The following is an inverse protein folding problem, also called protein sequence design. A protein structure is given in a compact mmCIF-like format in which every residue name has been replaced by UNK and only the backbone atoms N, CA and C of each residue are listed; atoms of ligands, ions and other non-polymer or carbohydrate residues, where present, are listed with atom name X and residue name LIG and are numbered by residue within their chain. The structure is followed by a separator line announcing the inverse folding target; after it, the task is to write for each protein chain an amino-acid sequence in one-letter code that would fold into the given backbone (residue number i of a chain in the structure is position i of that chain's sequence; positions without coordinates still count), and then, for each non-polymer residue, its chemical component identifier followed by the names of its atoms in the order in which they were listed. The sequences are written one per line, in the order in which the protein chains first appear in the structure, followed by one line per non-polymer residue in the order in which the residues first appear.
data_IF_310861557029
#
_entry.id   IF_310861557029
#
_cell.length_a   1.000
_cell.length_b   1.000
_cell.length_c   1.000
_cell.angle_alpha   90.00
_cell.angle_beta   90.00
_cell.angle_gamma   90.00
#
_symmetry.space_group_name_H-M   'P 1'
#
loop_
_entity.id
_entity.type
_entity.pdbx_description
1 polymer ?
#
# COMPACT_ATOMS: atom_id res chain seq x y z
N UNK A 1 -8.54 -9.03 0.97
CA UNK A 1 -9.26 -8.18 2.09
C UNK A 1 -10.98 -8.16 1.08
N UNK A 2 -11.23 -9.00 0.10
CA UNK A 2 -12.15 -8.49 -1.16
C UNK A 2 -12.42 -7.37 -1.72
N UNK A 3 -10.90 -6.97 -1.86
CA UNK A 3 -11.07 -5.67 -2.82
C UNK A 3 -10.47 -6.24 -4.53
N UNK A 4 -10.29 -7.50 -4.65
CA UNK A 4 -9.68 -8.16 -5.79
C UNK A 4 -8.39 -8.21 -6.34
N UNK A 5 -7.62 -7.82 -4.89
CA UNK A 5 -6.22 -8.00 -5.41
C UNK A 5 -5.58 -9.03 -4.03
N UNK A 6 -4.10 -9.44 -4.70
CA UNK A 6 -3.60 -10.85 -3.75
C UNK A 6 -2.30 -10.53 -3.05
N UNK A 7 -1.78 -10.69 -2.40
CA UNK A 7 -0.24 -10.24 -1.63
C UNK A 7 0.94 -10.76 -2.46
N UNK A 8 0.58 -11.33 -3.54
CA UNK A 8 2.20 -12.19 -4.16
C UNK A 8 1.29 -13.20 -5.20
N UNK A 9 2.49 -13.95 -5.62
CA UNK A 9 2.37 -14.64 -6.98
C UNK A 9 1.70 -16.02 -6.44
N UNK A 10 0.33 -16.39 -5.51
CA UNK A 10 -0.80 -16.78 -5.26
C UNK A 10 -0.68 -17.92 -7.21
N UNK A 11 -0.10 -18.62 -7.71
CA UNK A 11 -0.53 -19.57 -8.61
C UNK A 11 -1.69 -19.93 -7.88
N UNK A 12 -2.85 -19.71 -8.39
CA UNK A 12 -4.03 -20.04 -8.10
C UNK A 12 -4.47 -20.66 -9.42
N UNK A 13 -4.00 -22.03 -9.74
CA UNK A 13 -4.45 -22.48 -10.90
C UNK A 13 -6.16 -23.01 -10.60
N UNK A 14 -6.53 -22.30 -11.27
CA UNK A 14 -8.01 -22.14 -11.00
C UNK A 14 -8.20 -23.74 -12.43
N UNK A 15 -8.75 -24.78 -11.66
CA UNK A 15 -8.73 -25.56 -12.77
C UNK A 15 -10.85 -26.09 -13.11
N UNK A 16 -10.58 -25.49 -14.25
CA UNK A 16 -12.14 -24.96 -15.03
C UNK A 16 -12.23 -24.01 -15.71
N UNK A 17 -13.22 -23.84 -16.40
CA UNK A 17 -13.81 -22.78 -17.86
C UNK A 17 -14.01 -21.51 -17.15
N UNK A 18 -14.00 -21.34 -15.73
CA UNK A 18 -14.74 -20.20 -15.19
C UNK A 18 -14.02 -19.45 -14.00
N UNK A 19 -13.75 -18.50 -13.66
CA UNK A 19 -12.63 -18.03 -12.47
C UNK A 19 -13.65 -18.01 -11.58
N UNK A 20 -13.86 -18.80 -9.82
CA UNK A 20 -14.55 -17.95 -9.03
C UNK A 20 -15.18 -16.77 -8.29
N UNK A 21 -15.54 -16.77 -7.85
CA UNK A 21 -16.46 -15.44 -7.69
C UNK A 21 -15.43 -14.73 -6.42
N UNK A 22 -14.74 -13.54 -6.58
CA UNK A 22 -13.95 -13.40 -5.73
C UNK A 22 -12.02 -13.72 -6.10
N UNK A 23 -12.24 -14.03 -7.11
CA UNK A 23 -10.80 -14.27 -7.67
C UNK A 23 -10.53 -13.61 -8.94
N UNK A 24 -9.35 -13.22 -9.41
CA UNK A 24 -9.02 -12.73 -10.88
C UNK A 24 -7.79 -13.42 -11.12
N UNK A 25 -7.98 -13.59 -12.53
CA UNK A 25 -7.34 -14.52 -13.58
C UNK A 25 -5.36 -13.81 -14.09
N UNK A 26 -5.47 -12.38 -13.51
CA UNK A 26 -4.30 -11.71 -14.02
C UNK A 26 -3.84 -11.06 -12.25
N UNK A 27 -2.50 -11.63 -12.01
CA UNK A 27 -1.71 -10.86 -11.01
C UNK A 27 -0.89 -9.55 -11.66
N UNK A 28 -2.21 -8.71 -11.98
CA UNK A 28 -1.50 -7.51 -12.69
C UNK A 28 -1.12 -6.71 -11.79
N UNK A 29 -1.42 -6.76 -9.88
CA UNK A 29 -0.58 -5.90 -8.91
C UNK A 29 -0.46 -6.65 -8.31
N UNK A 30 0.26 -6.69 -7.04
CA UNK A 30 0.67 -7.50 -6.39
C UNK A 30 -0.44 -6.26 -4.64
N UNK A 31 -1.10 -6.85 -4.19
CA UNK A 31 -1.48 -5.87 -2.98
C UNK A 31 -0.14 -6.49 -1.32
N UNK A 32 -0.05 -5.02 -1.46
CA UNK A 32 0.85 -4.47 -0.38
C UNK A 32 0.37 -4.59 0.86
N UNK A 33 -0.95 -4.43 1.10
CA UNK A 33 -1.56 -5.26 2.49
C UNK A 33 -3.41 -5.55 2.54
N UNK A 34 -2.79 -7.36 2.46
CA UNK A 34 -4.18 -7.86 2.04
C UNK A 34 -5.53 -8.30 3.31
N UNK A 35 -5.11 -6.70 4.32
CA UNK A 35 -5.96 -7.05 5.73
C UNK A 35 -6.98 -5.62 5.47
N UNK A 36 -6.50 -4.81 4.15
CA UNK A 36 -6.74 -3.51 4.09
C UNK A 36 -7.33 -3.44 2.72
N UNK A 37 -8.74 -3.38 2.52
CA UNK A 37 -9.64 -2.66 1.26
C UNK A 37 -8.96 -1.54 0.65
N UNK A 38 -8.60 -0.51 1.02
CA UNK A 38 -8.17 1.06 1.09
C UNK A 38 -6.96 0.74 0.58
N UNK A 39 -5.59 -0.39 0.71
CA UNK A 39 -4.52 -0.56 0.31
C UNK A 39 -4.69 -1.41 -1.02
N UNK A 40 -4.39 -1.18 -2.16
CA UNK A 40 -4.31 -2.05 -3.37
C UNK A 40 -3.81 -1.06 -4.66
N UNK A 41 -3.39 -1.95 -5.67
CA UNK A 41 -3.41 -1.43 -6.60
C UNK A 41 -4.17 -0.31 -7.58
N UNK A 42 -5.43 -0.93 -7.12
CA UNK A 42 -6.06 0.31 -7.84
C UNK A 42 -7.29 1.40 -6.52
N UNK A 43 -6.33 1.62 -5.62
CA UNK A 43 -6.85 2.93 -4.32
C UNK A 43 -5.64 3.67 -5.11
N UNK A 44 -6.59 4.91 -4.93
CA UNK A 44 -6.16 6.29 -4.64
C UNK A 44 -5.40 6.90 -3.92
N UNK A 45 -4.45 7.32 -3.79
CA UNK A 45 -3.39 7.72 -2.41
C UNK A 45 -4.53 8.83 -1.28
N UNK A 46 -4.26 8.33 -0.39
CA UNK A 46 -4.73 9.50 1.29
C UNK A 46 -3.21 10.06 1.09
N UNK A 47 -3.26 11.70 0.92
CA UNK A 47 -2.78 12.14 0.93
C UNK A 47 -1.78 12.16 2.47
N UNK A 48 -0.87 12.56 3.12
CA UNK A 48 -0.55 12.60 4.23
C UNK A 48 -0.86 11.58 5.17
N UNK A 49 -0.93 10.75 5.06
CA UNK A 49 -1.45 9.32 5.45
C UNK A 49 0.01 8.56 5.82
N UNK A 50 1.58 8.65 5.28
CA UNK A 50 2.48 8.16 5.30
C UNK A 50 2.66 6.20 4.97
N UNK A 51 1.24 6.06 4.35
CA UNK A 51 1.14 4.49 3.18
C UNK A 51 1.52 4.71 1.94
N UNK A 52 1.72 3.77 1.86
CA UNK A 52 1.45 3.39 -0.01
C UNK A 52 0.21 2.54 0.27
N UNK A 53 -0.77 3.31 -0.02
CA UNK A 53 -2.15 3.13 -0.59
C UNK A 53 -2.42 2.34 -2.01
N UNK A 54 -1.85 2.22 -3.00
CA UNK A 54 -1.75 2.23 -4.03
C UNK A 54 -0.84 0.93 -4.76
N UNK A 55 0.02 1.01 -3.83
CA UNK A 55 1.27 -0.51 -3.90
C UNK A 55 2.02 0.00 -4.70
N UNK A 56 2.20 0.96 -5.29
CA UNK A 56 3.35 1.24 -5.95
C UNK A 56 4.55 1.67 -5.63
N UNK A 57 4.93 1.28 -4.39
CA UNK A 57 6.16 1.56 -4.01
C UNK A 57 6.82 3.06 -3.73
N UNK A 58 5.54 4.13 -3.66
CA UNK A 58 5.83 5.53 -3.11
C UNK A 58 5.41 5.50 -2.12
N UNK A 59 5.46 6.41 -0.86
CA UNK A 59 4.68 6.65 -0.31
C UNK A 59 4.07 8.72 -0.80
N UNK A 60 2.40 8.71 -0.55
CA UNK A 60 2.10 9.88 -0.78
C UNK A 60 2.55 10.62 -1.74
N UNK A 61 2.53 10.22 -3.45
CA UNK A 61 2.99 10.81 -4.18
C UNK A 61 3.13 12.50 -4.73
N UNK A 62 4.21 13.15 -4.00
CA UNK A 62 4.00 14.59 -4.36
C UNK A 62 3.86 15.33 -2.38
N UNK A 63 3.33 14.48 -2.03
CA UNK A 63 3.08 14.83 -0.37
C UNK A 63 3.49 13.99 0.57
N UNK A 64 5.03 13.67 0.22
CA UNK A 64 5.43 13.30 1.25
C UNK A 64 5.51 13.84 2.73
N UNK A 65 5.35 13.46 3.92
CA UNK A 65 5.61 13.94 5.25
C UNK A 65 7.21 14.04 5.28
N UNK A 66 7.54 14.81 4.51
CA UNK A 66 9.31 15.82 4.42
C UNK A 66 9.59 15.87 6.35
N UNK A 67 9.28 14.68 7.01
CA UNK A 67 10.31 15.07 8.85
C UNK A 67 11.62 15.31 8.14
N UNK A 68 12.41 16.31 7.94
CA UNK A 68 13.56 16.98 7.77
C UNK A 68 14.02 16.87 9.24
N UNK A 69 14.44 16.13 9.68
CA UNK A 69 15.55 15.84 11.23
C UNK A 69 16.59 16.69 10.81
N UNK A 70 16.43 18.28 11.30
CA UNK A 70 17.08 19.62 11.21
C UNK A 70 18.38 18.57 12.56
N UNK A 71 19.87 19.03 12.34
CA UNK A 71 21.32 18.42 12.61
C UNK A 71 21.06 18.71 14.28
N UNK A 72 20.10 19.70 14.74
CA UNK A 72 19.77 20.17 16.42
C UNK A 72 18.55 18.68 16.36
N UNK A 73 18.01 18.02 16.00
CA UNK A 73 17.36 16.69 16.45
C UNK A 73 17.93 15.34 16.50
N UNK A 74 19.63 15.29 15.98
CA UNK A 74 19.83 13.99 15.78
C UNK A 74 20.11 13.62 17.31
N UNK A 75 19.02 11.97 17.64
CA UNK A 75 18.88 11.52 18.38
C UNK A 75 17.91 12.03 19.18
N UNK A 76 16.61 12.60 18.74
CA UNK A 76 15.29 12.22 19.22
C UNK A 76 14.03 11.57 18.70
N UNK A 77 13.55 11.13 19.48
CA UNK A 77 12.06 9.96 18.73
C UNK A 77 11.02 10.32 18.03
N UNK A 78 10.24 9.72 17.29
CA UNK A 78 9.66 10.60 16.06
C UNK A 78 8.66 11.56 17.26
N UNK A 79 8.70 10.96 18.42
CA UNK A 79 7.48 11.23 19.06
C UNK A 79 7.45 12.92 19.85
N UNK A 80 9.24 13.58 19.55
CA UNK A 80 9.53 14.40 20.07
C UNK A 80 9.90 15.60 18.89
N UNK A 81 9.60 15.50 17.31
CA UNK A 81 9.49 16.30 15.86
C UNK A 81 8.00 16.66 16.09
N UNK A 82 7.90 18.15 16.49
CA UNK A 82 6.85 18.42 16.07
C UNK A 82 6.68 18.88 14.81
N UNK A 83 5.44 18.52 14.21
CA UNK A 83 4.67 18.54 13.53
C UNK A 83 4.59 19.87 13.57
N UNK A 84 5.23 20.52 12.12
CA UNK A 84 4.90 21.54 11.58
C UNK A 84 4.48 21.34 10.48
#
# INVERSE_FOLDING_TARGET
DFDGYTSGASTVTCYGAAIPAGYVATLTAIDCNDAVAAINPGHVEVLYNGVDDNCDGNLDEGFQLLSNVINAQCGITLAAINSV
#
